data_IF_251028618483
#
_entry.id   IF_251028618483
#
_cell.length_a   1.000
_cell.length_b   1.000
_cell.length_c   1.000
_cell.angle_alpha   90.00
_cell.angle_beta   90.00
_cell.angle_gamma   90.00
#
_symmetry.space_group_name_H-M   'P 1'
#
loop_
_entity.id
_entity.type
_entity.pdbx_description
1 polymer ?
#
# COMPACT_ATOMS: atom_id res chain seq x y z
N UNK A 1 11.72 -25.79 -1.56
CA UNK A 1 12.25 -24.33 -1.18
C UNK A 1 12.37 -23.43 -1.59
N UNK A 2 11.74 -22.16 -0.65
CA UNK A 2 11.92 -20.50 -1.46
C UNK A 2 12.81 -19.75 -0.72
N UNK A 3 12.29 -19.04 -0.23
CA UNK A 3 12.85 -18.41 0.94
C UNK A 3 12.97 -18.80 2.85
N UNK A 4 13.71 -18.69 2.97
CA UNK A 4 13.88 -18.47 4.51
C UNK A 4 12.98 -18.25 5.49
N UNK A 5 11.93 -18.78 5.13
CA UNK A 5 10.53 -18.17 5.97
C UNK A 5 10.54 -18.82 7.15
N UNK A 6 10.73 -19.78 7.58
CA UNK A 6 10.41 -20.43 8.95
C UNK A 6 11.59 -20.33 9.97
N UNK A 7 10.80 -18.99 10.32
CA UNK A 7 11.75 -18.65 11.93
C UNK A 7 10.90 -19.70 13.13
N UNK A 8 11.75 -20.19 13.36
CA UNK A 8 11.43 -21.15 14.31
C UNK A 8 10.53 -21.21 15.92
N UNK A 9 11.38 -19.77 16.54
CA UNK A 9 10.46 -19.42 17.96
C UNK A 9 9.88 -17.74 17.51
N UNK A 10 8.72 -18.53 16.68
CA UNK A 10 7.62 -17.38 16.43
C UNK A 10 7.09 -16.83 17.39
N UNK A 11 6.39 -17.49 18.32
CA UNK A 11 6.01 -16.61 19.46
C UNK A 11 6.52 -15.38 20.17
N UNK A 12 8.06 -15.68 20.72
CA UNK A 12 8.75 -14.77 21.21
C UNK A 12 9.19 -13.95 20.21
N UNK A 13 9.86 -14.31 18.82
CA UNK A 13 10.03 -13.30 17.82
C UNK A 13 8.85 -12.17 18.07
N UNK A 14 7.75 -12.82 17.98
CA UNK A 14 6.17 -12.24 17.02
C UNK A 14 6.32 -10.85 18.17
N UNK A 15 6.18 -11.14 19.81
CA UNK A 15 5.79 -10.33 20.50
C UNK A 15 6.56 -8.87 20.84
N UNK A 16 8.22 -9.36 20.66
CA UNK A 16 8.95 -8.28 20.10
C UNK A 16 8.69 -7.25 18.80
N UNK A 17 8.92 -7.78 17.89
CA UNK A 17 9.47 -7.92 16.59
C UNK A 17 7.98 -6.44 16.64
N UNK A 18 6.99 -6.52 17.29
CA UNK A 18 5.82 -5.87 16.55
C UNK A 18 5.22 -5.26 17.99
N UNK A 19 5.97 -4.83 18.92
CA UNK A 19 5.61 -4.41 20.49
C UNK A 19 4.25 -5.13 21.19
N UNK A 20 4.27 -6.27 20.52
CA UNK A 20 2.92 -6.81 21.37
C UNK A 20 3.02 -6.81 22.82
N UNK A 21 3.85 -6.87 23.63
CA UNK A 21 3.71 -6.32 25.32
C UNK A 21 3.41 -5.20 25.41
N UNK A 22 3.36 -4.15 24.76
CA UNK A 22 3.16 -2.78 24.99
C UNK A 22 1.65 -2.46 24.21
N UNK A 23 1.29 -2.81 23.04
CA UNK A 23 0.01 -2.46 22.47
C UNK A 23 -0.49 -3.33 21.47
N UNK A 24 -1.98 -3.37 21.04
CA UNK A 24 -2.30 -4.57 20.11
C UNK A 24 -3.48 -4.11 19.86
N UNK A 25 -3.58 -4.24 18.26
CA UNK A 25 -2.99 -5.03 17.47
C UNK A 25 -1.90 -4.03 17.11
N UNK A 26 -0.71 -4.41 16.21
CA UNK A 26 0.06 -3.52 15.14
C UNK A 26 -0.66 -3.64 13.77
N UNK A 27 -0.09 -3.09 13.07
CA UNK A 27 -0.50 -2.65 11.35
C UNK A 27 0.30 -3.52 10.54
N UNK A 28 -0.20 -4.98 10.62
CA UNK A 28 0.71 -5.76 9.17
C UNK A 28 -0.07 -5.19 8.16
N UNK A 29 0.91 -5.12 6.69
CA UNK A 29 0.16 -5.01 5.58
C UNK A 29 0.43 -5.85 4.36
N UNK A 30 0.06 -6.45 3.46
CA UNK A 30 0.45 -7.59 2.30
C UNK A 30 0.80 -6.62 1.19
N UNK A 31 2.35 -6.73 1.14
CA UNK A 31 3.22 -6.11 0.39
C UNK A 31 2.41 -5.57 -0.97
N UNK A 32 2.51 -6.45 -1.97
CA UNK A 32 1.60 -6.78 -3.06
C UNK A 32 0.99 -5.73 -3.41
N UNK A 33 -0.17 -6.09 -2.64
CA UNK A 33 -1.55 -4.97 -2.71
C UNK A 33 -0.88 -3.42 -2.71
N UNK A 34 -0.50 -3.42 -1.26
CA UNK A 34 0.23 -1.95 -1.22
C UNK A 34 1.26 -1.16 -2.48
N UNK A 35 1.92 -1.67 -2.83
CA UNK A 35 2.49 -1.37 -3.83
C UNK A 35 2.25 -1.30 -5.50
N UNK A 36 1.12 -2.18 -5.36
CA UNK A 36 -0.20 -2.52 -6.72
C UNK A 36 -0.06 -1.07 -6.39
N UNK A 37 -0.76 -0.38 -5.49
CA UNK A 37 -1.73 0.51 -5.64
C UNK A 37 -1.05 1.91 -5.03
N UNK A 38 0.68 2.11 -4.71
CA UNK A 38 1.47 3.20 -4.22
C UNK A 38 2.19 3.10 -5.10
N UNK A 39 2.80 2.25 -5.96
CA UNK A 39 3.61 2.40 -7.38
C UNK A 39 2.84 2.66 -8.62
N UNK A 40 1.35 2.69 -7.64
CA UNK A 40 0.16 3.09 -9.27
C UNK A 40 0.77 2.18 -10.44
N UNK A 41 1.08 1.11 -10.62
CA UNK A 41 0.90 -0.30 -11.06
C UNK A 41 -0.63 -0.38 -11.94
N UNK A 42 -1.17 -0.11 -10.95
CA UNK A 42 -2.72 -0.65 -11.40
C UNK A 42 -2.98 0.15 -12.86
N UNK A 43 -2.90 1.51 -12.56
CA UNK A 43 -2.90 2.29 -13.82
C UNK A 43 -2.39 1.74 -14.82
N UNK A 44 -1.90 0.84 -15.43
CA UNK A 44 -1.09 0.31 -16.57
C UNK A 44 -2.03 -1.34 -16.44
N UNK A 45 -2.73 -1.63 -15.69
CA UNK A 45 -2.96 -2.99 -15.64
C UNK A 45 -3.85 -3.26 -17.52
N UNK A 46 -3.71 -4.22 -17.66
CA UNK A 46 -4.04 -4.96 -19.03
C UNK A 46 -4.91 -6.30 -18.96
N UNK A 47 -4.70 -7.04 -17.97
CA UNK A 47 -5.43 -7.55 -17.57
C UNK A 47 -7.02 -7.65 -17.20
N UNK A 48 -8.09 -8.06 -17.42
CA UNK A 48 -9.69 -8.10 -17.78
C UNK A 48 -9.56 -8.91 -16.20
N UNK A 49 -10.71 -9.10 -15.30
CA UNK A 49 -11.36 -9.81 -14.42
C UNK A 49 -11.92 -10.67 -15.20
N UNK A 50 -12.75 -10.71 -16.66
CA UNK A 50 -13.65 -11.14 -16.92
C UNK A 50 -12.48 -12.78 -17.60
N UNK A 51 -11.22 -11.87 -18.41
CA UNK A 51 -10.30 -13.41 -18.65
C UNK A 51 -9.78 -14.43 -17.81
N UNK A 52 -9.97 -14.03 -16.40
CA UNK A 52 -10.12 -14.92 -15.27
C UNK A 52 -10.72 -15.43 -14.97
N UNK A 53 -11.99 -15.19 -15.10
CA UNK A 53 -13.16 -16.00 -14.63
C UNK A 53 -13.66 -17.12 -15.34
N UNK A 54 -14.55 -18.59 -14.85
CA UNK A 54 -14.78 -19.21 -14.97
C UNK A 54 -15.91 -19.49 -16.21
N UNK A 55 -15.77 -20.27 -17.60
CA UNK A 55 -16.83 -19.63 -18.16
C UNK A 55 -17.93 -20.47 -18.35
N UNK A 56 -18.36 -21.09 -16.83
CA UNK A 56 -19.45 -20.83 -16.31
C UNK A 56 -19.79 -20.21 -14.98
N UNK A 57 -19.33 -19.11 -14.75
CA UNK A 57 -19.66 -17.80 -13.90
C UNK A 57 -20.62 -16.85 -14.66
N UNK A 58 -21.46 -16.42 -13.55
CA UNK A 58 -22.06 -15.15 -14.25
C UNK A 58 -20.52 -13.62 -14.09
N UNK A 59 -20.52 -13.23 -15.09
CA UNK A 59 -20.17 -12.22 -15.70
C UNK A 59 -20.11 -10.78 -14.88
N UNK A 60 -21.52 -10.54 -15.23
CA UNK A 60 -22.61 -9.32 -15.04
C UNK A 60 -22.43 -9.40 -13.08
N UNK A 61 -21.84 -10.62 -12.18
CA UNK A 61 -21.71 -10.12 -10.97
C UNK A 61 -20.32 -9.60 -10.57
N UNK A 62 -19.36 -9.35 -11.70
CA UNK A 62 -17.44 -10.02 -11.80
C UNK A 62 -16.99 -8.54 -12.47
N UNK A 63 -17.73 -7.34 -12.55
CA UNK A 63 -17.32 -6.29 -13.01
C UNK A 63 -16.39 -5.14 -12.06
N UNK A 64 -15.77 -4.71 -13.10
CA UNK A 64 -14.83 -3.41 -12.49
C UNK A 64 -13.28 -4.24 -12.89
N UNK A 65 -11.99 -3.34 -12.18
CA UNK A 65 -10.80 -3.78 -12.59
C UNK A 65 -10.21 -4.63 -11.75
N UNK A 66 -9.19 -5.01 -11.57
CA UNK A 66 -8.06 -5.86 -10.48
C UNK A 66 -7.98 -4.83 -9.21
N UNK A 67 -7.89 -3.75 -9.12
CA UNK A 67 -7.42 -2.87 -8.18
C UNK A 67 -9.37 -2.68 -7.13
N UNK A 68 -10.51 -2.63 -8.04
CA UNK A 68 -11.51 -3.09 -7.48
C UNK A 68 -11.76 -3.83 -6.46
N UNK A 69 -11.18 -5.24 -7.18
CA UNK A 69 -11.54 -6.40 -5.95
C UNK A 69 -10.59 -6.16 -4.62
N UNK A 70 -9.22 -5.88 -4.67
CA UNK A 70 -8.61 -5.36 -3.65
C UNK A 70 -9.18 -4.73 -2.69
N UNK A 71 -10.14 -3.17 -3.09
CA UNK A 71 -10.94 -2.35 -2.25
C UNK A 71 -11.80 -2.61 -1.83
N UNK A 72 -12.84 -3.66 -2.13
CA UNK A 72 -13.35 -4.87 -2.15
C UNK A 72 -13.32 -5.61 -0.74
N UNK A 73 -12.26 -6.46 -0.72
CA UNK A 73 -11.77 -7.27 0.21
C UNK A 73 -10.85 -6.46 1.11
N UNK A 74 -10.66 -5.31 1.38
CA UNK A 74 -10.08 -4.29 2.21
C UNK A 74 -11.51 -4.10 3.01
N UNK A 75 -12.40 -3.57 2.08
CA UNK A 75 -13.54 -3.06 3.17
C UNK A 75 -14.31 -4.06 3.89
N UNK A 76 -14.06 -5.43 3.11
CA UNK A 76 -14.90 -6.65 3.50
C UNK A 76 -14.20 -7.05 5.18
N UNK A 77 -12.78 -6.96 5.39
CA UNK A 77 -11.61 -7.14 6.54
C UNK A 77 -10.96 -8.47 6.14
N UNK A 78 -11.16 -8.60 4.44
CA UNK A 78 -10.47 -10.08 3.65
C UNK A 78 -8.86 -9.59 3.81
N UNK A 79 -8.49 -8.19 3.28
CA UNK A 79 -7.37 -7.70 3.41
C UNK A 79 -7.00 -6.76 4.11
N UNK A 80 -5.72 -6.37 4.83
CA UNK A 80 -5.33 -5.28 5.30
C UNK A 80 -5.83 -3.98 4.39
N UNK A 81 -5.35 -2.74 4.96
CA UNK A 81 -5.49 -1.31 4.29
C UNK A 81 -3.99 -0.80 5.14
N UNK A 82 -3.49 -0.18 4.10
CA UNK A 82 -1.87 0.86 4.33
C UNK A 82 -2.11 1.75 3.33
N UNK A 83 -2.09 3.00 3.79
CA UNK A 83 -2.70 3.80 4.78
C UNK A 83 -4.31 3.22 5.49
N UNK A 84 -4.88 3.23 6.38
CA UNK A 84 -6.35 2.73 6.64
C UNK A 84 -7.48 3.76 6.44
N UNK A 85 -7.64 4.68 6.63
CA UNK A 85 -8.49 5.76 6.49
C UNK A 85 -8.09 7.40 5.97
N UNK A 86 -8.61 7.75 5.23
CA UNK A 86 -8.06 9.10 4.38
C UNK A 86 -8.08 10.44 5.50
N UNK A 87 -8.99 10.15 6.34
CA UNK A 87 -8.81 10.91 7.75
C UNK A 87 -7.38 10.02 8.57
N UNK A 88 -6.56 11.61 9.28
CA UNK A 88 -5.98 10.70 10.48
C UNK A 88 -6.50 10.15 11.62
N UNK A 89 -6.28 9.22 11.75
CA UNK A 89 -6.95 8.16 12.62
C UNK A 89 -7.11 8.26 14.13
N UNK A 90 -5.68 9.50 14.64
CA UNK A 90 -6.38 10.04 16.09
C UNK A 90 -7.33 11.10 15.82
N UNK A 91 -7.34 11.40 14.70
CA UNK A 91 -8.59 12.64 14.74
C UNK A 91 -9.95 12.27 14.70
N UNK A 92 -10.18 10.90 14.21
CA UNK A 92 -11.21 10.02 14.33
C UNK A 92 -11.49 9.84 15.58
N UNK A 93 -10.48 9.52 16.62
CA UNK A 93 -11.04 9.29 17.71
C UNK A 93 -11.56 10.60 18.34
N UNK A 94 -10.76 11.79 18.30
CA UNK A 94 -11.27 12.83 18.88
C UNK A 94 -12.01 13.35 18.58
N UNK A 95 -12.98 13.48 17.58
CA UNK A 95 -14.18 13.55 16.51
C UNK A 95 -15.19 12.88 17.39
N UNK A 96 -14.70 12.07 17.67
CA UNK A 96 -16.01 10.57 18.23
C UNK A 96 -16.26 11.28 19.79
N UNK A 97 -15.18 11.34 20.61
CA UNK A 97 -15.02 11.82 21.66
C UNK A 97 -15.83 13.73 22.06
N UNK A 98 -15.63 14.26 20.77
CA UNK A 98 -16.32 15.70 20.79
C UNK A 98 -17.79 15.41 20.97
N UNK A 99 -18.32 14.18 19.75
CA UNK A 99 -19.57 14.04 19.39
C UNK A 99 -20.35 13.26 20.87
N UNK A 100 -19.51 13.43 21.83
CA UNK A 100 -19.68 12.00 22.44
C UNK A 100 -20.41 10.78 22.29
N UNK A 101 -19.57 10.06 21.66
CA UNK A 101 -19.81 9.05 20.82
C UNK A 101 -18.93 8.13 21.27
N UNK A 102 -18.66 6.78 21.41
CA UNK A 102 -17.55 5.49 21.35
C UNK A 102 -16.87 6.04 20.26
N UNK A 103 -15.68 5.84 20.02
CA UNK A 103 -14.67 5.71 18.78
C UNK A 103 -15.50 4.44 17.95
N UNK A 104 -15.44 3.56 18.06
CA UNK A 104 -15.88 2.16 17.29
C UNK A 104 -17.35 2.45 16.35
N UNK A 105 -18.55 2.87 17.26
CA UNK A 105 -19.77 3.63 16.76
C UNK A 105 -19.66 4.51 15.98
N UNK A 106 -18.87 5.56 16.15
CA UNK A 106 -18.55 6.83 15.70
C UNK A 106 -17.98 5.97 14.25
N UNK A 107 -17.10 5.21 14.36
CA UNK A 107 -16.13 4.91 12.66
C UNK A 107 -17.44 4.00 12.38
N UNK A 108 -18.22 3.16 12.52
CA UNK A 108 -19.03 2.40 11.80
C UNK A 108 -20.33 3.34 11.06
N UNK A 109 -20.31 4.24 11.91
CA UNK A 109 -21.37 4.97 11.51
C UNK A 109 -21.31 5.85 10.38
N UNK A 110 -19.71 6.37 10.31
CA UNK A 110 -19.23 7.54 9.60
C UNK A 110 -18.67 6.86 8.36
N UNK A 111 -18.34 5.67 8.68
CA UNK A 111 -17.88 4.34 6.99
C UNK A 111 -19.34 4.31 6.18
N UNK A 112 -20.26 4.12 7.14
CA UNK A 112 -21.91 3.62 6.57
C UNK A 112 -22.39 4.74 6.01
N UNK A 113 -21.99 6.26 6.21
CA UNK A 113 -22.18 7.52 5.70
C UNK A 113 -21.67 8.41 4.87
N UNK A 114 -20.65 7.53 4.91
CA UNK A 114 -19.08 8.01 3.58
C UNK A 114 -18.63 9.46 4.56
N UNK A 115 -18.75 9.92 5.64
CA UNK A 115 -18.15 10.95 6.01
C UNK A 115 -16.78 10.94 6.47
N UNK A 116 -16.44 9.46 6.96
CA UNK A 116 -15.43 8.61 7.27
C UNK A 116 -15.03 7.83 5.79
N UNK A 117 -13.81 8.11 5.35
CA UNK A 117 -13.40 7.17 3.63
C UNK A 117 -12.19 6.20 3.99
N UNK A 118 -12.27 5.11 3.46
CA UNK A 118 -10.93 4.43 3.55
C UNK A 118 -9.92 4.82 2.49
N UNK A 119 -8.70 4.93 2.53
CA UNK A 119 -7.75 5.16 1.73
C UNK A 119 -7.51 4.76 0.42
N UNK A 120 -8.10 3.71 0.02
CA UNK A 120 -7.82 2.41 -1.10
C UNK A 120 -8.89 2.97 -1.54
N UNK A 121 -10.09 3.64 -1.00
CA UNK A 121 -10.72 3.89 -2.56
C UNK A 121 -10.55 5.41 -3.44
N UNK A 122 -9.29 6.22 -3.39
CA UNK A 122 -8.40 7.17 -3.59
C UNK A 122 -7.65 6.93 -3.39
N UNK A 123 -6.41 6.32 -3.80
CA UNK A 123 -5.45 6.14 -3.21
C UNK A 123 -3.36 7.01 -4.01
N UNK A 124 -4.39 7.78 -4.62
CA UNK A 124 -3.80 8.70 -5.36
C UNK A 124 -4.47 10.13 -4.90
N UNK A 125 -5.55 10.19 -3.61
CA UNK A 125 -5.09 11.44 -2.40
C UNK A 125 -3.86 11.82 -1.95
N UNK A 126 -3.70 13.24 -1.62
CA UNK A 126 -2.65 13.15 -0.99
C UNK A 126 -2.52 12.99 0.59
N UNK A 127 -3.97 12.57 1.00
CA UNK A 127 -4.01 12.20 2.13
C UNK A 127 -3.59 10.64 2.35
N UNK A 128 -3.76 9.50 1.02
CA UNK A 128 -4.14 8.52 0.95
C UNK A 128 -2.75 7.51 0.76
N UNK A 129 -1.76 8.18 0.59
CA UNK A 129 -0.20 7.59 0.56
C UNK A 129 0.77 7.49 1.25
N UNK A 130 1.53 6.32 1.25
CA UNK A 130 3.03 6.65 2.40
C UNK A 130 3.91 7.56 2.27
N UNK A 131 4.10 8.75 3.13
CA UNK A 131 5.06 9.99 3.36
C UNK A 131 6.31 9.33 3.46
N UNK A 132 7.01 8.57 4.33
CA UNK A 132 7.75 8.03 4.97
C UNK A 132 8.50 6.45 4.82
N UNK A 133 9.57 6.10 4.22
CA UNK A 133 9.77 5.16 4.17
C UNK A 133 11.31 4.06 4.66
N UNK A 134 11.02 3.43 5.49
CA UNK A 134 12.17 2.90 6.52
C UNK A 134 12.43 1.75 5.34
N UNK A 135 13.60 1.54 5.04
CA UNK A 135 14.08 0.48 4.05
C UNK A 135 15.81 -0.15 5.13
N UNK A 136 15.56 -1.43 5.42
CA UNK A 136 16.51 -1.87 6.18
C UNK A 136 16.40 -4.12 5.69
N UNK A 137 17.46 -4.42 5.81
CA UNK A 137 18.18 -6.13 5.40
C UNK A 137 16.83 -6.10 4.04
N UNK A 138 16.84 -5.28 2.90
CA UNK A 138 16.22 -5.36 1.61
C UNK A 138 16.76 -4.48 0.90
N UNK A 139 17.13 -4.98 -0.72
CA UNK A 139 17.28 -4.08 -1.68
C UNK A 139 16.10 -3.96 -2.90
N UNK A 140 14.94 -3.12 -2.26
CA UNK A 140 13.97 -3.70 -2.82
C UNK A 140 14.04 -2.86 -4.49
N UNK A 141 14.86 -1.71 -3.90
CA UNK A 141 14.34 -0.76 -5.84
C UNK A 141 15.78 -1.90 -6.93
N UNK A 142 16.63 -2.72 -6.67
CA UNK A 142 17.62 -3.29 -6.97
C UNK A 142 17.46 -4.98 -6.69
N UNK A 143 16.25 -5.06 -6.67
CA UNK A 143 16.00 -6.79 -6.28
C UNK A 143 14.29 -7.15 -6.39
N UNK A 144 13.95 -6.56 -5.55
CA UNK A 144 12.37 -7.53 -5.32
C UNK A 144 11.34 -6.58 -5.54
N UNK A 145 11.62 -5.05 -6.08
CA UNK A 145 10.59 -4.14 -6.63
C UNK A 145 9.70 -4.93 -7.99
N UNK A 146 8.98 -5.73 -8.21
CA UNK A 146 8.81 -5.59 -9.39
C UNK A 146 7.58 -4.29 -10.02
N UNK A 147 7.98 -3.79 -11.33
CA UNK A 147 7.60 -2.72 -11.74
C UNK A 147 8.54 -1.32 -11.64
N UNK A 148 10.22 -1.52 -11.33
CA UNK A 148 11.15 -0.72 -11.10
C UNK A 148 10.70 0.26 -11.57
N UNK A 149 10.57 0.47 -12.91
CA UNK A 149 10.24 2.36 -13.23
C UNK A 149 9.39 2.85 -13.01
N UNK A 150 8.55 2.05 -12.24
CA UNK A 150 6.98 2.98 -11.56
C UNK A 150 7.22 2.87 -9.98
N UNK A 151 8.04 2.27 -9.77
CA UNK A 151 8.81 2.90 -8.41
C UNK A 151 9.53 4.25 -8.55
N UNK A 152 10.35 4.12 -9.58
CA UNK A 152 10.94 5.69 -10.09
C UNK A 152 10.08 6.88 -10.31
N UNK A 153 8.75 6.56 -10.82
CA UNK A 153 7.98 7.44 -11.64
C UNK A 153 7.35 8.35 -9.63
N UNK A 154 5.99 6.99 -9.51
CA UNK A 154 5.54 7.29 -8.83
C UNK A 154 5.92 7.28 -7.09
N UNK A 155 6.53 7.13 -6.73
CA UNK A 155 6.95 6.75 -5.43
C UNK A 155 8.05 7.62 -5.15
N UNK A 156 9.18 7.83 -6.15
CA UNK A 156 10.25 8.61 -6.18
C UNK A 156 10.38 9.80 -6.83
N UNK A 157 9.50 9.97 -7.74
CA UNK A 157 9.71 11.28 -8.28
C UNK A 157 10.62 11.45 -9.49
N UNK A 158 11.58 10.38 -9.79
CA UNK A 158 12.57 10.76 -10.27
C UNK A 158 12.39 10.23 -11.90
N UNK A 159 13.36 11.00 -12.54
CA UNK A 159 13.31 9.75 -13.88
C UNK A 159 13.36 8.25 -14.39
N UNK A 160 12.43 8.07 -15.09
CA UNK A 160 11.99 6.64 -15.58
C UNK A 160 11.69 6.15 -16.69
N UNK A 161 12.32 5.10 -16.90
CA UNK A 161 12.33 4.58 -18.33
C UNK A 161 10.30 4.05 -18.73
N UNK A 162 9.33 4.55 -18.09
CA UNK A 162 7.80 4.09 -18.54
C UNK A 162 7.97 3.82 -19.53
N UNK A 163 7.48 3.16 -20.62
CA UNK A 163 7.57 3.08 -21.99
C UNK A 163 5.64 3.70 -22.44
N UNK A 164 4.82 2.35 -21.66
CA UNK A 164 3.18 2.14 -21.83
C UNK A 164 2.60 3.72 -21.27
N UNK A 165 1.67 3.80 -22.06
CA UNK A 165 0.87 4.73 -21.49
C UNK A 165 -0.84 4.34 -20.49
N UNK A 166 -0.78 4.63 -19.26
CA UNK A 166 -1.45 4.87 -18.31
C UNK A 166 -3.22 4.32 -19.09
N UNK A 167 -4.29 3.61 -18.42
CA UNK A 167 -5.53 3.43 -19.17
C UNK A 167 -5.88 4.72 -19.35
N UNK A 168 -6.25 4.58 -20.87
CA UNK A 168 -6.38 5.68 -21.84
C UNK A 168 -7.64 5.94 -21.51
N UNK A 169 -8.71 7.49 -22.04
CA UNK A 169 -9.52 7.32 -22.19
C UNK A 169 -10.81 6.47 -22.36
N UNK A 170 -10.20 5.81 -23.24
CA UNK A 170 -10.95 4.50 -23.86
C UNK A 170 -10.87 3.03 -23.25
N UNK A 171 -10.55 2.98 -22.22
CA UNK A 171 -10.25 2.09 -21.80
C UNK A 171 -10.44 2.08 -20.21
N UNK A 172 -11.54 1.07 -19.89
CA UNK A 172 -12.19 0.97 -18.45
C UNK A 172 -11.80 1.62 -17.43
N UNK A 173 -12.28 2.50 -16.27
CA UNK A 173 -11.19 2.76 -15.52
C UNK A 173 -11.89 1.92 -13.99
N UNK A 174 -11.07 1.37 -12.86
CA UNK A 174 -12.22 1.28 -11.88
C UNK A 174 -13.35 2.19 -11.58
N UNK A 175 -14.00 1.22 -10.82
CA UNK A 175 -15.37 1.16 -10.22
C UNK A 175 -15.57 2.01 -8.69
N UNK A 176 -14.28 1.63 -7.76
CA UNK A 176 -13.86 1.48 -6.19
C UNK A 176 -13.09 2.64 -6.56
N UNK A 177 -12.27 2.58 -7.21
CA UNK A 177 -11.59 3.90 -7.13
C UNK A 177 -11.19 4.92 -7.86
N UNK A 178 -10.97 6.02 -6.92
CA UNK A 178 -10.99 7.71 -7.81
C UNK A 178 -9.39 7.24 -8.96
N UNK A 179 -10.32 8.09 -10.05
CA UNK A 179 -9.48 8.54 -11.07
C UNK A 179 -8.39 9.68 -11.49
N UNK A 180 -7.71 10.05 -10.86
CA UNK A 180 -7.01 11.43 -11.28
C UNK A 180 -6.02 11.00 -12.70
N UNK A 181 -6.73 12.15 -13.26
CA UNK A 181 -6.11 12.36 -15.13
C UNK A 181 -4.82 12.27 -14.83
N UNK A 182 -4.11 12.64 -14.00
CA UNK A 182 -2.74 12.99 -14.24
C UNK A 182 -1.96 11.86 -12.48
N UNK A 183 -1.67 11.13 -12.68
CA UNK A 183 -1.30 10.08 -11.49
C UNK A 183 -0.14 11.20 -10.80
N UNK A 184 -0.15 11.06 -9.41
CA UNK A 184 0.75 11.94 -8.74
C UNK A 184 2.20 11.49 -9.10
N UNK A 185 2.75 11.53 -8.99
CA UNK A 185 4.62 11.46 -8.71
C UNK A 185 5.39 12.02 -7.57
N UNK A 186 6.56 10.82 -6.84
CA UNK A 186 6.95 11.32 -6.09
C UNK A 186 6.35 11.12 -4.36
N UNK A 187 5.49 10.10 -4.47
CA UNK A 187 4.73 10.22 -3.23
C UNK A 187 5.28 9.71 -1.85
N UNK A 188 6.39 9.90 -2.21
CA UNK A 188 7.76 9.94 -0.43
C UNK A 188 8.14 11.11 -0.79
N UNK A 189 7.67 11.48 0.35
CA UNK A 189 8.86 12.56 1.04
C UNK A 189 10.37 12.20 1.76
N UNK A 190 9.99 11.08 2.33
CA UNK A 190 11.53 11.26 2.97
C UNK A 190 11.61 9.24 2.60
N UNK A 191 13.21 8.98 1.94
CA UNK A 191 13.34 7.40 1.97
C UNK A 191 14.69 7.08 2.71
N UNK A 192 14.97 6.85 3.94
CA UNK A 192 15.49 6.20 4.56
C UNK A 192 15.87 4.30 4.83
N UNK A 193 17.36 4.59 4.27
CA UNK A 193 17.64 2.94 4.01
C UNK A 193 19.13 2.73 5.02
N UNK A 194 19.24 1.54 5.18
CA UNK A 194 19.96 1.08 6.45
C UNK A 194 20.74 -0.05 5.98
N UNK A 195 21.92 -0.01 5.69
CA UNK A 195 22.56 -1.05 4.92
C UNK A 195 24.05 -0.84 5.06
N UNK A 196 24.95 -1.99 4.83
CA UNK A 196 26.55 -1.86 5.22
C UNK A 196 27.45 -2.01 4.07
N UNK A 197 26.60 -1.98 2.72
CA UNK A 197 27.41 -1.47 1.33
C UNK A 197 26.02 -0.49 0.89
N UNK A 198 26.54 0.34 -0.18
CA UNK A 198 26.08 1.05 -1.10
C UNK A 198 25.36 0.31 -2.35
N UNK A 199 23.61 -0.28 -1.85
CA UNK A 199 23.52 -0.60 -2.66
C UNK A 199 22.81 0.27 -3.67
N UNK A 200 21.78 -0.33 -4.32
CA UNK A 200 20.68 0.27 -5.68
C UNK A 200 19.76 0.91 -5.20
N UNK A 201 19.06 0.44 -3.72
CA UNK A 201 18.34 1.37 -3.09
C UNK A 201 18.95 2.38 -2.34
N UNK A 202 19.99 2.43 -1.69
CA UNK A 202 20.94 3.48 -1.21
C UNK A 202 21.13 4.37 -2.27
N UNK A 203 21.41 4.35 -3.46
CA UNK A 203 21.76 5.11 -4.58
C UNK A 203 20.23 5.83 -4.79
N UNK A 204 19.51 5.75 -4.46
CA UNK A 204 18.17 6.05 -4.58
C UNK A 204 17.37 6.95 -3.64
N UNK A 205 17.90 6.47 -2.37
CA UNK A 205 18.04 7.17 -0.76
C UNK A 205 18.08 8.39 -0.45
N UNK A 206 17.49 9.29 -0.05
CA UNK A 206 17.30 10.43 0.70
C UNK A 206 18.64 10.49 2.06
N UNK A 207 18.54 9.54 2.70
CA UNK A 207 19.53 9.20 3.65
C UNK A 207 19.98 7.63 3.97
N UNK A 208 21.67 7.51 3.92
CA UNK A 208 21.80 6.05 4.40
C UNK A 208 22.40 6.29 4.72
N UNK A 209 22.08 4.96 6.39
CA UNK A 209 22.84 5.10 7.40
C UNK A 209 23.64 3.84 7.46
N UNK A 210 25.22 3.69 7.49
CA UNK A 210 25.64 2.67 7.89
C UNK A 210 25.08 1.67 9.00
N UNK A 211 25.20 0.43 8.56
CA UNK A 211 24.58 -0.88 9.59
C UNK A 211 26.13 -1.68 9.71
N UNK A 212 26.17 -2.34 11.03
CA UNK A 212 27.38 -2.95 11.06
C UNK A 212 26.61 -4.14 9.90
N UNK A 213 28.37 -5.11 9.65
CA UNK A 213 27.88 -6.14 9.06
C UNK A 213 28.05 -7.21 10.22
N UNK A 214 27.33 -8.86 9.26
CA UNK A 214 27.04 -9.82 10.55
C UNK A 214 27.88 -10.27 11.24
N UNK A 215 29.20 -9.55 11.42
CA UNK A 215 30.29 -9.99 12.23
C UNK A 215 30.74 -9.12 13.18
N UNK A 216 30.05 -7.96 13.35
CA UNK A 216 30.06 -6.74 13.62
C UNK A 216 29.22 -6.66 14.87
#
# INVERSE_FOLDING_TARGET
YVGQEKLRPQTGWTALAFALDWIRPPRLQNSTSFFYAHTDQWRYEKIGVDEVLSPLADKKQFTGSMIDYNVRAERMGWLPSAPQLQTNPLDVVRDAQTAGLDPKDYAVKALKDGTLKMSCTDPDHPDNWPRNMFVWRSNILGSSGKGHEYFLKHLLGTSNGVQGKDLGTEEAKPQEVAWHTQAPEGKLDLLVTLDFRMSTTCLYSDIVLPTATWYE
#
